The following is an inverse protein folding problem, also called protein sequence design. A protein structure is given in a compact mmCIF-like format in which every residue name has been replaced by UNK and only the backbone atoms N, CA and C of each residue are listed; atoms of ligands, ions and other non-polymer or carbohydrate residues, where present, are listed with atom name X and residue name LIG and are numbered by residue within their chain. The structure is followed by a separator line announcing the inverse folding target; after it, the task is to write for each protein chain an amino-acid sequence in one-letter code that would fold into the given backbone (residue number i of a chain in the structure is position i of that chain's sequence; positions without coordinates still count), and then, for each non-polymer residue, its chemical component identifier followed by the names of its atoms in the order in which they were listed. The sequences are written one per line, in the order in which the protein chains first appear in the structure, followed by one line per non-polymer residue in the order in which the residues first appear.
data_IF_532407020790
#
_entry.id   IF_532407020790
#
_cell.length_a   1.000
_cell.length_b   1.000
_cell.length_c   1.000
_cell.angle_alpha   90.00
_cell.angle_beta   90.00
_cell.angle_gamma   90.00
#
_symmetry.space_group_name_H-M   'P 1'
#
loop_
_entity.id
_entity.type
_entity.pdbx_description
1 polymer ?
#
# COMPACT_ATOMS: atom_id res chain seq x y z
N UNK A 1 -35.49 -31.62 40.01
CA UNK A 1 -33.92 -31.81 39.63
C UNK A 1 -33.97 -32.34 38.67
N UNK A 2 -34.26 -32.44 37.61
CA UNK A 2 -34.52 -32.39 36.45
C UNK A 2 -34.15 -31.90 34.89
N UNK A 3 -35.30 -30.51 35.39
CA UNK A 3 -35.78 -29.25 35.05
C UNK A 3 -34.80 -28.51 34.54
N UNK A 4 -34.04 -28.19 35.57
CA UNK A 4 -33.05 -27.48 35.58
C UNK A 4 -31.44 -27.34 34.81
N UNK A 5 -31.39 -28.67 34.57
CA UNK A 5 -30.01 -29.34 33.82
C UNK A 5 -29.60 -29.02 32.43
N UNK A 6 -31.52 -29.10 31.92
CA UNK A 6 -31.38 -28.56 30.69
C UNK A 6 -31.77 -27.40 29.83
N UNK A 7 -32.05 -26.73 31.40
CA UNK A 7 -31.88 -25.07 30.93
C UNK A 7 -30.31 -24.50 30.72
N UNK A 8 -29.37 -25.28 31.26
CA UNK A 8 -27.58 -25.01 32.16
C UNK A 8 -26.99 -25.35 30.12
N UNK A 9 -27.45 -26.12 29.34
CA UNK A 9 -27.16 -26.73 28.46
C UNK A 9 -27.15 -25.81 27.21
N UNK A 10 -28.81 -25.30 27.25
CA UNK A 10 -28.65 -24.34 26.08
C UNK A 10 -28.33 -23.25 25.88
N UNK A 11 -28.02 -22.82 27.32
CA UNK A 11 -27.44 -21.44 27.49
C UNK A 11 -25.64 -21.75 27.13
N UNK A 12 -24.99 -23.13 27.53
CA UNK A 12 -23.54 -23.26 27.46
C UNK A 12 -23.38 -23.21 26.03
N UNK A 13 -24.14 -23.80 25.22
CA UNK A 13 -24.52 -24.29 23.58
C UNK A 13 -24.70 -22.73 22.73
N UNK A 14 -25.01 -21.59 23.17
CA UNK A 14 -25.35 -20.19 22.84
C UNK A 14 -23.63 -19.47 22.63
N UNK A 15 -22.86 -19.58 23.74
CA UNK A 15 -21.55 -19.07 23.82
C UNK A 15 -20.45 -19.54 22.99
N UNK A 16 -20.68 -21.07 22.56
CA UNK A 16 -19.29 -21.08 21.58
C UNK A 16 -19.87 -20.58 19.88
N UNK A 17 -20.72 -20.09 19.80
CA UNK A 17 -20.94 -19.63 18.21
C UNK A 17 -20.88 -18.57 17.66
N UNK A 18 -19.05 -17.62 18.52
CA UNK A 18 -19.08 -16.14 18.63
C UNK A 18 -17.59 -16.22 18.00
N UNK A 19 -17.06 -17.36 17.35
CA UNK A 19 -15.44 -16.91 16.33
C UNK A 19 -15.59 -17.11 15.54
N UNK A 20 -16.00 -16.86 14.41
CA UNK A 20 -16.30 -16.90 13.14
C UNK A 20 -15.01 -15.62 12.41
N UNK A 21 -13.80 -15.56 12.82
CA UNK A 21 -12.95 -15.61 11.02
C UNK A 21 -13.02 -14.01 10.97
N UNK A 22 -12.30 -13.15 11.97
CA UNK A 22 -11.60 -12.16 11.50
C UNK A 22 -10.67 -13.03 10.88
N UNK A 23 -10.73 -13.01 9.98
CA UNK A 23 -8.80 -12.88 9.26
C UNK A 23 -8.45 -11.68 9.52
N UNK A 24 -7.39 -11.82 10.19
CA UNK A 24 -6.44 -11.05 10.98
C UNK A 24 -5.46 -10.47 9.73
N UNK A 25 -6.33 -9.34 9.51
CA UNK A 25 -5.51 -8.17 8.71
C UNK A 25 -4.33 -7.43 9.70
N UNK A 26 -4.22 -8.01 10.74
CA UNK A 26 -2.96 -7.56 11.58
C UNK A 26 -1.70 -7.13 10.79
N UNK A 27 -1.29 -7.88 9.88
CA UNK A 27 -0.01 -7.84 9.02
C UNK A 27 0.07 -7.08 8.04
N UNK A 28 -0.92 -6.70 7.67
CA UNK A 28 -1.16 -5.52 6.04
C UNK A 28 -1.11 -4.39 6.77
N UNK A 29 -0.50 -3.47 6.44
CA UNK A 29 -0.70 -1.88 6.20
C UNK A 29 -1.82 -1.06 5.94
N UNK A 30 -3.09 -1.00 6.26
CA UNK A 30 -4.44 -0.60 5.64
C UNK A 30 -4.68 0.64 6.11
N UNK A 31 -4.51 1.73 5.35
CA UNK A 31 -5.11 2.93 5.73
C UNK A 31 -7.02 3.11 5.28
N UNK A 32 -7.40 2.85 6.64
CA UNK A 32 -8.96 3.50 6.53
C UNK A 32 -9.57 4.42 6.00
N UNK A 33 -10.48 4.59 4.87
CA UNK A 33 -11.17 5.88 4.80
C UNK A 33 -12.39 5.26 4.47
N UNK A 34 -13.44 6.54 4.92
CA UNK A 34 -14.99 6.64 5.11
C UNK A 34 -15.39 5.39 4.87
N UNK A 35 -15.23 5.19 3.14
CA UNK A 35 -16.13 4.02 2.81
C UNK A 35 -14.85 3.28 1.32
N UNK A 36 -13.81 3.08 2.35
CA UNK A 36 -12.75 2.27 1.46
C UNK A 36 -11.52 2.95 2.34
N UNK A 37 -10.26 2.55 1.29
CA UNK A 37 -8.95 2.22 2.19
C UNK A 37 -7.89 1.72 1.01
N UNK A 38 -6.62 2.25 1.54
CA UNK A 38 -5.57 2.20 1.06
C UNK A 38 -4.69 1.16 1.41
N UNK A 39 -4.68 -0.05 1.14
CA UNK A 39 -4.11 -0.76 1.10
C UNK A 39 -2.50 -0.69 0.90
N UNK A 40 -1.55 -0.27 1.75
CA UNK A 40 0.23 -0.02 1.12
C UNK A 40 0.74 -0.98 1.09
N UNK A 41 0.42 -2.56 1.69
CA UNK A 41 1.46 -3.61 1.92
C UNK A 41 1.22 -4.14 0.52
N UNK A 42 -0.16 -4.49 -0.06
CA UNK A 42 -0.70 -4.39 -1.55
C UNK A 42 -0.50 -3.87 -2.30
N UNK A 43 -0.49 -2.85 -2.47
CA UNK A 43 -0.14 -1.56 -3.36
C UNK A 43 -1.76 -1.36 -3.85
N UNK A 44 -2.63 -0.89 -3.34
CA UNK A 44 -3.96 -1.22 -3.88
C UNK A 44 -5.62 0.06 -3.07
N UNK A 45 -5.62 1.11 -3.90
CA UNK A 45 -6.92 1.32 -3.64
C UNK A 45 -8.14 0.70 -3.26
N UNK A 46 -9.03 0.72 -2.07
CA UNK A 46 -10.53 0.11 -2.24
C UNK A 46 -11.41 0.60 -2.05
N UNK A 47 -12.37 0.43 -2.77
CA UNK A 47 -14.06 1.04 -2.58
C UNK A 47 -15.14 0.13 -1.97
N UNK A 48 -16.07 0.57 -1.79
CA UNK A 48 -17.65 -0.28 -1.81
C UNK A 48 -18.14 0.32 -2.38
N UNK A 49 -19.37 0.24 -3.23
CA UNK A 49 -20.17 1.27 -3.91
C UNK A 49 -21.86 0.34 -3.50
N UNK A 50 -22.68 1.23 -3.11
CA UNK A 50 -24.24 0.96 -3.02
C UNK A 50 -24.82 1.47 -4.13
N UNK A 51 -25.65 0.46 -5.23
CA UNK A 51 -26.86 0.89 -5.45
C UNK A 51 -28.07 0.43 -5.43
N UNK A 52 -28.71 1.05 -5.09
CA UNK A 52 -30.24 1.18 -4.42
C UNK A 52 -30.92 0.79 -5.71
N UNK A 53 -31.80 -0.26 -6.20
CA UNK A 53 -33.05 -0.01 -7.51
C UNK A 53 -34.20 0.52 -7.37
N UNK A 54 -34.99 1.30 -8.06
CA UNK A 54 -35.83 2.38 -7.93
C UNK A 54 -37.01 1.92 -7.55
N UNK A 55 -37.77 0.66 -7.37
CA UNK A 55 -38.39 -0.01 -6.86
C UNK A 55 -37.65 -0.83 -5.98
N UNK A 56 -38.48 -0.96 -4.52
CA UNK A 56 -38.80 -2.03 -3.84
C UNK A 56 -38.64 -3.60 -3.96
N UNK A 57 -39.16 -3.70 -4.89
CA UNK A 57 -38.90 -5.04 -5.44
C UNK A 57 -38.72 -5.05 -6.36
N UNK A 58 -37.81 -5.48 -7.48
CA UNK A 58 -37.22 -5.73 -8.41
C UNK A 58 -37.65 -6.87 -9.60
N UNK A 59 -38.53 -6.89 -10.22
CA UNK A 59 -39.51 -8.17 -11.14
C UNK A 59 -38.46 -7.93 -12.26
N UNK A 60 -37.76 -6.65 -12.77
CA UNK A 60 -37.35 -7.07 -13.35
C UNK A 60 -35.98 -6.57 -13.25
N UNK A 61 -35.49 -7.31 -14.67
CA UNK A 61 -34.14 -7.40 -14.86
C UNK A 61 -33.33 -5.99 -15.28
N UNK A 62 -34.00 -4.67 -15.66
CA UNK A 62 -33.68 -3.20 -15.48
C UNK A 62 -33.34 -2.79 -14.40
N UNK A 63 -34.13 -3.27 -13.18
CA UNK A 63 -33.98 -1.99 -12.19
C UNK A 63 -32.76 -3.10 -11.26
N UNK A 64 -32.41 -4.08 -11.15
CA UNK A 64 -30.84 -4.56 -10.84
C UNK A 64 -30.13 -3.96 -11.78
N UNK A 65 -29.86 -3.86 -13.08
CA UNK A 65 -28.92 -3.04 -14.17
C UNK A 65 -28.48 -1.89 -13.57
N UNK A 66 -29.62 -1.68 -13.23
CA UNK A 66 -29.64 0.27 -13.00
C UNK A 66 -28.75 0.37 -11.33
N UNK A 67 -29.38 -0.55 -10.10
CA UNK A 67 -28.62 -0.85 -9.07
C UNK A 67 -27.25 -0.92 -9.61
N UNK A 68 -26.59 -2.12 -9.75
CA UNK A 68 -25.26 -2.15 -10.65
C UNK A 68 -24.81 -1.10 -10.74
N UNK A 69 -25.32 -0.50 -12.12
CA UNK A 69 -24.26 0.93 -12.29
C UNK A 69 -24.40 2.10 -11.49
N UNK A 70 -25.48 2.44 -10.87
CA UNK A 70 -24.91 3.01 -9.53
C UNK A 70 -24.25 2.66 -8.39
N UNK A 71 -23.98 1.47 -8.29
CA UNK A 71 -23.01 0.91 -7.35
C UNK A 71 -21.79 1.12 -7.96
N UNK A 72 -21.59 0.67 -8.88
CA UNK A 72 -19.64 0.66 -9.90
C UNK A 72 -19.83 2.77 -9.63
N UNK A 73 -20.71 3.45 -10.23
CA UNK A 73 -20.76 4.91 -10.01
C UNK A 73 -19.80 5.97 -8.35
N UNK A 74 -20.95 4.71 -7.32
CA UNK A 74 -20.83 5.37 -6.03
C UNK A 74 -19.51 5.21 -5.95
N UNK A 75 -18.80 3.53 -6.12
CA UNK A 75 -17.19 3.00 -5.92
C UNK A 75 -16.11 3.86 -6.17
N UNK A 76 -16.98 4.13 -8.06
CA UNK A 76 -16.13 5.20 -8.54
C UNK A 76 -16.02 6.56 -7.75
N UNK A 77 -16.75 7.37 -7.34
CA UNK A 77 -16.74 8.48 -6.42
C UNK A 77 -15.90 8.46 -5.40
N UNK A 78 -15.90 7.44 -4.91
CA UNK A 78 -15.06 7.12 -3.31
C UNK A 78 -13.57 6.83 -3.66
N UNK A 79 -13.59 6.00 -4.84
CA UNK A 79 -11.67 5.93 -4.96
C UNK A 79 -11.14 7.44 -5.72
N UNK A 80 -11.97 7.72 -6.45
CA UNK A 80 -11.28 8.99 -6.81
C UNK A 80 -11.39 10.03 -6.21
N UNK A 81 -11.79 9.77 -4.61
CA UNK A 81 -11.80 10.81 -3.02
C UNK A 81 -10.40 10.08 -3.17
N UNK A 82 -10.37 9.13 -2.71
CA UNK A 82 -8.99 8.57 -1.90
C UNK A 82 -8.13 8.75 -2.53
N UNK A 83 -7.90 8.68 -3.99
CA UNK A 83 -7.02 8.88 -5.08
C UNK A 83 -6.08 9.88 -5.06
N UNK A 84 -7.60 11.36 -4.94
CA UNK A 84 -6.67 12.46 -4.68
C UNK A 84 -5.77 12.79 -3.15
N UNK A 85 -6.28 12.12 -2.42
CA UNK A 85 -5.57 12.07 -1.23
C UNK A 85 -4.51 11.54 -1.33
N UNK A 86 -4.50 10.69 -2.01
CA UNK A 86 -3.51 9.46 -1.85
C UNK A 86 -1.58 10.36 -1.75
N UNK A 87 -1.09 9.97 -0.76
CA UNK A 87 0.23 10.79 -0.43
C UNK A 87 1.30 10.35 -1.49
N UNK A 88 1.71 10.93 -2.18
CA UNK A 88 2.91 11.03 -2.87
C UNK A 88 4.26 10.91 -2.19
N UNK A 89 4.37 12.19 -0.97
CA UNK A 89 5.20 12.06 -0.54
C UNK A 89 5.56 12.96 0.95
N UNK A 90 5.98 13.53 1.95
CA UNK A 90 5.47 14.24 2.82
C UNK A 90 4.47 15.29 2.72
N UNK A 91 4.73 16.08 1.38
CA UNK A 91 4.40 17.47 1.01
C UNK A 91 3.06 17.43 0.50
N UNK A 92 3.31 16.43 -0.67
CA UNK A 92 2.21 16.26 -1.92
C UNK A 92 1.50 14.75 -2.30
N UNK A 93 0.41 15.93 -1.96
CA UNK A 93 -0.61 14.49 -2.49
C UNK A 93 -0.89 14.58 -4.40
N UNK A 94 -1.50 13.37 -4.73
CA UNK A 94 -1.80 13.02 -5.81
C UNK A 94 -2.75 14.43 -6.43
N UNK A 95 -3.66 14.74 -5.82
CA UNK A 95 -4.30 15.79 -5.97
C UNK A 95 -4.03 16.72 -6.10
N UNK A 96 -3.01 17.50 -5.47
CA UNK A 96 -2.28 18.32 -5.47
C UNK A 96 -0.74 18.66 -6.83
N UNK A 97 -0.45 17.30 -7.00
CA UNK A 97 0.38 16.96 -8.39
C UNK A 97 -0.14 17.31 -9.50
N UNK A 98 -1.59 16.68 -9.61
CA UNK A 98 -2.69 16.85 -11.06
C UNK A 98 -3.05 18.13 -10.77
N UNK A 99 -2.93 19.39 -10.38
CA UNK A 99 -3.11 20.39 -10.57
C UNK A 99 -1.94 21.45 -11.34
N UNK A 100 -0.69 20.58 -11.38
CA UNK A 100 -0.05 21.24 -12.90
C UNK A 100 0.29 20.66 -13.73
N UNK A 101 -0.68 19.62 -14.03
CA UNK A 101 -0.89 18.90 -15.11
C UNK A 101 -2.35 18.55 -15.39
N UNK A 102 -3.31 18.94 -15.94
CA UNK A 102 -4.80 18.66 -15.86
C UNK A 102 -4.61 17.42 -16.83
N UNK A 103 -4.10 16.94 -17.54
CA UNK A 103 -3.99 16.07 -18.60
C UNK A 103 -3.44 14.37 -17.53
N UNK A 104 -2.73 14.83 -16.45
CA UNK A 104 -2.78 13.69 -15.26
C UNK A 104 -4.31 13.23 -14.50
N UNK A 105 -5.04 13.84 -14.38
CA UNK A 105 -6.22 13.84 -13.86
C UNK A 105 -7.13 12.89 -14.55
N UNK A 106 -7.25 13.43 -16.02
CA UNK A 106 -7.88 12.76 -16.95
C UNK A 106 -7.57 11.16 -16.63
N UNK A 107 -6.13 10.81 -17.18
CA UNK A 107 -5.97 9.86 -17.34
C UNK A 107 -6.37 8.82 -15.96
N UNK A 108 -5.65 9.56 -14.73
CA UNK A 108 -6.17 8.94 -13.46
C UNK A 108 -7.75 8.34 -13.59
N UNK A 109 -8.62 9.42 -13.98
CA UNK A 109 -9.80 8.85 -13.65
C UNK A 109 -10.51 7.91 -14.84
N UNK A 110 -9.85 8.14 -15.90
CA UNK A 110 -9.76 6.29 -16.88
C UNK A 110 -9.42 5.80 -16.26
N UNK A 111 -8.43 5.81 -15.54
CA UNK A 111 -7.83 4.30 -15.01
C UNK A 111 -9.13 3.92 -13.84
N UNK A 112 -9.64 5.04 -13.22
CA UNK A 112 -10.66 4.44 -11.95
C UNK A 112 -12.15 3.58 -12.89
N UNK A 113 -12.40 4.65 -13.61
CA UNK A 113 -13.68 3.97 -14.34
C UNK A 113 -13.43 2.57 -15.13
N UNK A 114 -12.07 2.15 -15.14
CA UNK A 114 -12.08 0.51 -15.78
C UNK A 114 -11.47 -0.08 -14.33
N UNK A 115 -11.89 0.31 -13.48
CA UNK A 115 -10.83 -0.46 -11.82
C UNK A 115 -11.35 -2.25 -11.89
N UNK A 116 -11.13 -3.06 -11.50
CA UNK A 116 -11.23 -4.01 -11.34
C UNK A 116 -12.55 -4.07 -10.57
N UNK A 117 -13.75 -4.67 -10.71
CA UNK A 117 -14.63 -5.38 -9.75
C UNK A 117 -14.06 -6.69 -8.81
N UNK A 118 -13.60 -6.60 -7.72
CA UNK A 118 -13.42 -7.64 -6.78
C UNK A 118 -14.10 -8.68 -6.35
N UNK A 119 -15.73 -7.71 -5.88
CA UNK A 119 -16.75 -8.52 -5.38
C UNK A 119 -17.87 -8.13 -5.67
N UNK A 120 -18.78 -8.56 -5.90
CA UNK A 120 -20.41 -8.86 -6.12
C UNK A 120 -21.26 -9.20 -5.31
N UNK A 121 -22.02 -8.38 -4.42
CA UNK A 121 -23.21 -9.04 -4.03
C UNK A 121 -24.69 -8.19 -4.20
N UNK A 122 -25.33 -9.26 -4.29
CA UNK A 122 -27.30 -9.14 -4.90
C UNK A 122 -27.60 -9.47 -3.84
N UNK A 123 -28.39 -8.69 -3.20
CA UNK A 123 -29.67 -8.35 -1.86
C UNK A 123 -31.01 -8.74 -1.97
N UNK A 124 -31.59 -9.68 -1.30
CA UNK A 124 -32.96 -9.72 -1.87
C UNK A 124 -34.10 -8.34 -1.88
N UNK A 125 -33.80 -7.27 -1.63
CA UNK A 125 -34.25 -6.16 -1.54
C UNK A 125 -34.05 -5.41 -2.70
N UNK A 126 -33.14 -5.97 -3.91
CA UNK A 126 -32.29 -5.74 -4.73
C UNK A 126 -31.27 -4.75 -4.95
N UNK A 127 -31.07 -4.21 -3.63
CA UNK A 127 -29.59 -3.57 -3.78
C UNK A 127 -28.24 -4.31 -3.96
N UNK A 128 -27.33 -3.52 -4.84
CA UNK A 128 -26.05 -4.09 -4.95
C UNK A 128 -25.59 -3.17 -4.75
N UNK A 129 -24.07 -4.55 -3.66
CA UNK A 129 -23.21 -3.91 -3.25
C UNK A 129 -21.77 -4.67 -4.32
N UNK A 130 -21.11 -3.80 -4.74
CA UNK A 130 -20.06 -4.13 -5.05
C UNK A 130 -18.82 -3.00 -4.47
N UNK A 131 -17.42 -4.05 -4.49
CA UNK A 131 -16.12 -3.74 -4.43
C UNK A 131 -15.43 -3.27 -5.59
N UNK A 132 -14.20 -2.38 -5.76
CA UNK A 132 -13.96 -2.19 -6.73
C UNK A 132 -12.04 -2.17 -6.24
N UNK A 133 -11.09 -1.99 -6.78
CA UNK A 133 -9.84 -1.89 -6.53
C UNK A 133 -9.27 -1.42 -7.76
N UNK A 134 -8.68 -0.16 -7.23
CA UNK A 134 -6.95 0.40 -8.49
C UNK A 134 -6.08 -0.22 -7.85
N UNK A 135 -4.92 -0.68 -8.59
CA UNK A 135 -3.30 -0.84 -8.20
C UNK A 135 -2.68 0.31 -8.25
N UNK A 136 -2.13 0.49 -7.33
CA UNK A 136 -1.11 1.96 -7.53
C UNK A 136 0.05 1.60 -8.25
N UNK A 137 0.79 0.61 -8.59
CA UNK A 137 1.94 0.10 -9.47
C UNK A 137 1.18 0.68 -10.87
N UNK A 138 2.29 -0.01 -11.79
CA UNK A 138 2.13 0.04 -13.42
C UNK A 138 1.52 1.41 -13.82
N UNK A 139 0.85 1.36 -14.13
CA UNK A 139 0.51 2.74 -15.13
C UNK A 139 0.06 4.06 -14.23
N UNK A 140 -0.27 3.31 -13.34
CA UNK A 140 -0.92 4.61 -11.81
C UNK A 140 0.37 4.88 -11.51
N UNK A 141 1.35 4.04 -10.87
CA UNK A 141 3.12 4.46 -10.77
C UNK A 141 3.19 5.43 -11.72
N UNK A 142 3.59 5.20 -13.24
CA UNK A 142 3.75 5.54 -14.19
C UNK A 142 3.57 7.16 -14.37
N UNK A 143 2.08 7.72 -13.74
CA UNK A 143 1.60 8.81 -14.10
C UNK A 143 2.24 9.65 -12.84
N UNK A 144 1.77 9.44 -11.69
CA UNK A 144 2.17 10.61 -10.24
C UNK A 144 3.98 10.30 -9.84
N UNK A 145 4.77 9.34 -9.96
CA UNK A 145 6.11 8.96 -9.60
C UNK A 145 6.55 10.13 -10.17
N UNK A 146 7.72 10.79 -9.27
CA UNK A 146 8.35 11.86 -9.83
C UNK A 146 9.28 11.51 -11.41
N UNK A 147 9.22 12.98 -12.22
CA UNK A 147 9.69 12.88 -13.61
C UNK A 147 11.62 12.44 -13.32
N UNK A 148 12.28 12.58 -11.96
CA UNK A 148 13.75 13.01 -11.81
C UNK A 148 13.93 11.83 -11.39
N UNK A 149 13.32 10.66 -11.22
CA UNK A 149 13.66 8.81 -11.38
C UNK A 149 14.05 8.77 -12.99
N UNK A 150 15.53 8.70 -13.05
CA UNK A 150 15.78 8.29 -13.96
C UNK A 150 15.49 6.54 -14.80
N UNK A 151 15.46 6.21 -15.66
CA UNK A 151 15.07 5.27 -16.63
C UNK A 151 16.90 4.21 -15.66
N UNK A 152 16.43 2.96 -16.11
CA UNK A 152 17.80 2.11 -15.58
C UNK A 152 18.68 2.34 -16.95
N UNK A 153 19.74 3.41 -16.35
CA UNK A 153 20.90 3.22 -17.31
C UNK A 153 21.59 1.70 -17.51
N UNK A 154 22.26 1.06 -18.66
CA UNK A 154 22.67 0.14 -18.99
C UNK A 154 23.92 0.12 -17.77
N UNK A 155 23.98 -0.93 -16.79
CA UNK A 155 24.65 -0.72 -15.80
C UNK A 155 26.06 -1.40 -16.54
N UNK A 156 27.37 -0.53 -16.50
CA UNK A 156 28.40 -1.15 -16.50
C UNK A 156 29.00 -2.31 -15.64
N UNK A 157 29.17 -3.13 -16.36
CA UNK A 157 29.29 -3.93 -14.87
C UNK A 157 30.82 -3.76 -14.68
N UNK A 158 30.50 -3.09 -13.36
CA UNK A 158 31.80 -2.94 -12.43
C UNK A 158 32.13 -4.05 -12.04
N UNK A 159 33.06 -4.23 -12.56
CA UNK A 159 33.94 -6.06 -11.85
C UNK A 159 33.95 -5.61 -10.41
N UNK A 160 33.56 -6.55 -9.45
CA UNK A 160 33.51 -6.80 -8.51
C UNK A 160 34.72 -7.17 -8.28
N UNK A 161 35.42 -6.40 -7.29
CA UNK A 161 36.50 -6.88 -6.13
C UNK A 161 35.72 -7.13 -5.10
N UNK A 162 36.07 -8.28 -5.02
CA UNK A 162 35.80 -9.24 -3.46
C UNK A 162 36.07 -8.52 -2.52
N UNK A 163 36.01 -7.60 -2.11
CA UNK A 163 35.62 -7.31 -0.73
C UNK A 163 34.89 -8.18 0.66
N UNK A 164 35.23 -9.18 1.42
CA UNK A 164 34.62 -9.49 2.35
C UNK A 164 33.54 -9.39 3.14
N UNK A 165 32.83 -8.18 2.56
CA UNK A 165 31.78 -7.89 3.08
C UNK A 165 30.78 -8.38 2.92
N UNK A 166 29.28 -8.78 4.15
CA UNK A 166 28.05 -9.87 3.74
C UNK A 166 27.42 -8.28 3.12
N UNK A 167 27.16 -10.21 1.78
CA UNK A 167 26.46 -9.67 0.74
C UNK A 167 24.76 -9.33 1.42
N UNK A 168 24.46 -8.12 1.16
CA UNK A 168 22.94 -7.88 1.52
C UNK A 168 22.40 -7.84 0.10
N UNK A 169 20.87 -8.42 0.48
CA UNK A 169 20.20 -8.49 -0.70
C UNK A 169 18.90 -7.12 -0.88
N UNK A 170 18.68 -6.48 0.19
CA UNK A 170 17.66 -5.63 0.31
C UNK A 170 18.09 -4.74 1.73
N UNK A 171 16.91 -3.71 2.13
CA UNK A 171 16.86 -3.24 3.41
C UNK A 171 15.26 -3.48 3.74
N UNK A 172 15.65 -3.69 5.07
CA UNK A 172 14.64 -3.40 6.26
C UNK A 172 14.76 -2.23 6.62
N UNK A 173 13.63 -1.50 6.86
CA UNK A 173 13.35 -0.23 7.97
C UNK A 173 12.60 -0.52 9.00
N UNK A 174 13.00 -1.14 10.57
CA UNK A 174 12.34 -1.06 11.77
C UNK A 174 12.01 0.19 11.91
N UNK A 175 10.86 1.16 11.53
CA UNK A 175 10.56 2.45 12.14
C UNK A 175 8.83 2.63 12.92
N UNK A 176 8.72 1.14 13.87
CA UNK A 176 7.63 1.09 14.75
C UNK A 176 8.10 1.72 15.75
N UNK A 177 6.87 2.60 16.19
CA UNK A 177 6.53 3.41 17.20
C UNK A 177 7.12 4.84 16.88
N UNK A 178 7.63 5.38 15.56
CA UNK A 178 7.71 6.68 15.02
C UNK A 178 6.40 7.22 14.02
N UNK A 179 5.71 6.33 14.13
CA UNK A 179 4.12 7.35 13.60
C UNK A 179 4.26 7.41 12.18
N UNK A 180 5.00 6.75 11.60
CA UNK A 180 5.50 6.76 9.77
C UNK A 180 4.34 6.90 9.33
N UNK A 181 4.25 7.23 8.35
CA UNK A 181 2.80 7.37 7.45
C UNK A 181 3.24 7.15 5.89
N UNK A 182 2.69 6.29 5.52
CA UNK A 182 3.10 5.70 4.49
C UNK A 182 2.66 6.83 3.04
N UNK A 183 3.93 6.41 2.15
CA UNK A 183 4.02 7.41 0.86
C UNK A 183 4.36 6.56 0.15
N UNK A 184 4.08 7.04 -1.65
CA UNK A 184 4.34 6.20 -2.88
C UNK A 184 5.83 6.23 -2.72
N UNK A 185 6.42 7.64 -2.50
CA UNK A 185 7.83 8.12 -2.92
C UNK A 185 8.40 8.02 -1.33
N UNK A 186 8.81 7.37 -0.01
CA UNK A 186 9.13 7.34 0.99
C UNK A 186 11.02 8.17 0.84
N UNK A 187 11.41 8.81 1.64
CA UNK A 187 12.94 9.14 2.31
C UNK A 187 13.42 8.49 3.25
N UNK A 188 14.64 7.65 2.99
CA UNK A 188 15.19 7.66 3.98
C UNK A 188 17.04 8.77 4.36
N UNK A 189 16.94 8.99 5.48
CA UNK A 189 18.46 9.95 5.71
C UNK A 189 18.85 9.89 6.83
N UNK A 190 19.91 10.36 6.87
CA UNK A 190 21.19 10.25 7.84
C UNK A 190 20.95 11.11 9.18
N UNK A 191 21.16 10.90 9.77
CA UNK A 191 21.66 11.83 11.12
C UNK A 191 21.97 13.58 10.57
N UNK A 192 22.64 13.90 9.90
CA UNK A 192 23.31 14.21 8.87
C UNK A 192 21.97 14.87 7.75
N UNK A 193 21.12 14.56 7.68
CA UNK A 193 20.24 14.95 6.57
C UNK A 193 20.40 14.56 5.62
N UNK A 194 21.77 13.73 5.24
CA UNK A 194 22.33 13.18 3.88
C UNK A 194 21.32 12.44 3.57
N UNK A 195 20.65 12.21 1.97
CA UNK A 195 19.22 11.29 1.50
C UNK A 195 20.45 9.85 1.42
N UNK A 196 19.75 8.61 2.06
CA UNK A 196 20.37 6.96 1.89
C UNK A 196 18.97 6.33 0.94
N UNK A 197 18.14 6.80 1.03
CA UNK A 197 17.64 6.15 0.20
C UNK A 197 15.94 7.26 -0.32
N UNK A 198 15.88 6.93 -1.21
CA UNK A 198 14.68 8.11 -2.23
C UNK A 198 14.19 8.37 -3.73
N UNK A 199 14.16 9.03 -4.02
CA UNK A 199 14.04 9.00 -6.05
C UNK A 199 15.42 9.00 -6.45
N UNK A 200 16.60 9.12 -5.97
CA UNK A 200 17.56 9.49 -6.18
C UNK A 200 18.23 8.17 -6.55
N UNK A 201 18.12 6.97 -5.68
CA UNK A 201 18.99 6.06 -5.37
C UNK A 201 17.68 4.92 -6.47
N UNK A 202 16.75 5.19 -7.14
CA UNK A 202 15.68 3.76 -7.50
C UNK A 202 16.13 4.01 -9.04
N UNK A 203 15.81 3.03 -10.03
CA UNK A 203 15.00 2.83 -10.82
C UNK A 203 13.57 2.87 -11.39
N UNK A 204 13.76 3.50 -12.02
CA UNK A 204 12.25 4.22 -12.46
C UNK A 204 11.16 2.77 -13.11
N UNK A 205 11.64 1.97 -13.78
CA UNK A 205 11.19 0.76 -14.39
C UNK A 205 10.85 -0.36 -12.97
N UNK A 206 11.65 -0.44 -12.32
CA UNK A 206 11.48 -1.04 -10.77
C UNK A 206 10.54 -0.46 -9.74
N UNK A 207 10.65 1.02 -9.87
CA UNK A 207 9.40 1.86 -8.98
C UNK A 207 8.16 1.88 -9.28
N UNK A 208 8.32 2.10 -10.90
CA UNK A 208 6.58 1.65 -11.36
C UNK A 208 6.06 0.49 -11.07
N UNK A 209 6.63 -0.65 -11.42
CA UNK A 209 6.76 -2.15 -10.98
C UNK A 209 6.49 -2.98 -9.84
N UNK A 210 6.64 -2.37 -8.52
CA UNK A 210 6.80 -2.66 -7.59
C UNK A 210 6.28 -1.60 -6.28
N UNK A 211 6.75 -0.04 -6.89
CA UNK A 211 6.83 0.80 -5.98
C UNK A 211 8.32 1.39 -5.25
N UNK A 212 8.12 1.99 -4.93
CA UNK A 212 9.76 2.64 -4.21
C UNK A 212 10.15 1.47 -2.94
N UNK A 213 9.25 1.69 -2.31
CA UNK A 213 9.59 0.28 -1.34
C UNK A 213 8.01 -0.18 -0.89
N UNK A 214 8.03 -1.07 -0.29
CA UNK A 214 6.70 -2.04 0.22
C UNK A 214 6.90 -1.24 1.95
N UNK A 215 5.67 -2.01 2.72
CA UNK A 215 5.31 -1.85 3.88
C UNK A 215 4.56 -3.03 4.66
N UNK A 216 4.62 -2.50 5.83
CA UNK A 216 4.67 -4.22 6.53
C UNK A 216 4.22 -3.77 8.53
N UNK A 217 3.64 -4.65 9.16
CA UNK A 217 3.46 -4.02 10.55
C UNK A 217 4.58 -5.24 11.33
N UNK A 218 4.85 -6.38 10.74
CA UNK A 218 5.80 -7.72 11.43
C UNK A 218 6.87 -7.60 10.61
N UNK A 219 8.13 -7.45 11.94
CA UNK A 219 9.67 -7.61 10.97
C UNK A 219 9.67 -8.87 10.74
N UNK A 220 9.51 -10.01 12.01
CA UNK A 220 9.41 -11.03 11.24
C UNK A 220 8.94 -11.76 9.73
N UNK A 221 7.72 -11.44 9.69
CA UNK A 221 7.42 -11.85 8.43
C UNK A 221 8.09 -11.11 7.15
N UNK A 222 8.59 -10.17 7.80
CA UNK A 222 9.77 -9.29 6.51
C UNK A 222 10.61 -10.01 5.80
N UNK A 223 11.42 -10.52 6.85
CA UNK A 223 13.07 -11.12 6.81
C UNK A 223 12.54 -12.71 5.72
N UNK A 224 11.50 -13.00 4.66
CA UNK A 224 11.10 -14.16 4.35
C UNK A 224 10.59 -13.49 3.31
N UNK A 225 10.33 -11.88 3.09
CA UNK A 225 10.02 -11.25 2.03
C UNK A 225 10.47 -11.45 0.89
N UNK A 226 10.05 -12.24 -0.55
CA UNK A 226 10.87 -12.05 -1.68
C UNK A 226 11.15 -10.70 -2.39
N UNK A 227 10.70 -9.57 -1.73
CA UNK A 227 11.17 -8.07 -1.97
C UNK A 227 12.11 -7.72 -1.24
N UNK A 228 12.82 -8.61 -0.23
CA UNK A 228 14.10 -7.94 0.07
C UNK A 228 15.23 -9.47 -0.10
N UNK A 229 14.61 -10.74 -0.49
CA UNK A 229 15.07 -11.63 -0.48
C UNK A 229 16.03 -11.75 0.90
N UNK A 230 16.43 -13.34 0.90
CA UNK A 230 17.23 -13.79 1.78
C UNK A 230 17.82 -13.06 2.69
N UNK A 231 19.01 -12.07 2.50
CA UNK A 231 19.72 -11.73 3.46
C UNK A 231 19.74 -9.76 3.67
N UNK A 232 18.69 -9.70 4.05
CA UNK A 232 18.32 -7.96 3.99
C UNK A 232 19.06 -7.70 4.93
N UNK A 233 19.75 -6.17 5.22
CA UNK A 233 19.92 -5.52 5.94
C UNK A 233 19.08 -4.98 6.95
N UNK A 234 18.93 -5.10 8.20
CA UNK A 234 17.68 -4.23 9.23
C UNK A 234 18.58 -3.26 9.65
N UNK A 235 18.01 -2.01 9.90
CA UNK A 235 18.14 -1.01 10.24
C UNK A 235 17.04 -0.48 11.21
N UNK A 236 17.10 0.52 12.28
CA UNK A 236 16.78 1.05 13.20
C UNK A 236 16.50 2.64 12.76
N UNK A 237 15.23 2.66 12.38
CA UNK A 237 14.52 4.09 12.68
C UNK A 237 14.69 5.02 13.45
N UNK A 238 15.17 5.89 13.94
CA UNK A 238 15.58 6.77 15.05
C UNK A 238 14.42 7.85 15.16
N UNK A 239 14.15 8.92 14.37
CA UNK A 239 13.00 9.79 14.53
C UNK A 239 12.21 9.88 12.97
N UNK A 240 11.01 10.57 12.83
CA UNK A 240 10.97 10.59 11.77
C UNK A 240 10.87 12.36 11.64
N UNK A 241 10.66 12.85 10.34
CA UNK A 241 10.92 14.06 10.02
C UNK A 241 9.98 15.18 8.84
N UNK A 242 9.62 16.39 8.80
CA UNK A 242 8.36 17.13 8.01
C UNK A 242 7.20 16.68 8.52
N UNK A 243 5.98 17.17 8.32
CA UNK A 243 4.87 17.53 8.56
C UNK A 243 3.94 16.14 7.85
N UNK A 244 4.81 15.71 6.78
CA UNK A 244 4.00 14.05 7.02
C UNK A 244 4.43 12.95 6.99
N UNK A 245 5.64 12.96 8.25
CA UNK A 245 6.22 12.08 8.93
C UNK A 245 6.48 10.74 7.92
N UNK A 246 6.77 10.89 6.78
CA UNK A 246 7.17 10.13 5.72
C UNK A 246 8.97 9.89 5.57
N UNK A 247 9.44 10.70 5.78
CA UNK A 247 11.40 10.92 6.18
C UNK A 247 11.83 10.24 7.26
N UNK A 248 12.19 9.62 7.37
CA UNK A 248 12.69 8.14 7.82
C UNK A 248 14.38 8.98 8.47
N UNK A 249 14.83 8.94 9.78
CA UNK A 249 15.78 9.36 9.69
C UNK A 249 16.45 7.59 10.37
N UNK A 250 17.55 7.38 9.98
CA UNK A 250 19.07 6.52 10.57
C UNK A 250 20.17 6.59 10.78
N UNK A 251 20.59 5.65 11.57
CA UNK A 251 21.68 6.09 12.04
C UNK A 251 23.07 6.50 11.08
N UNK A 252 24.47 7.37 11.32
CA UNK A 252 24.86 7.01 10.50
C UNK A 252 25.97 6.27 10.43
N UNK A 253 26.28 5.21 11.36
CA UNK A 253 26.98 3.88 11.31
C UNK A 253 26.02 3.28 10.10
N UNK A 254 24.73 3.46 9.99
CA UNK A 254 24.23 2.20 9.53
C UNK A 254 23.87 2.97 7.86
N UNK A 255 23.66 4.25 8.07
CA UNK A 255 23.86 4.84 6.47
C UNK A 255 25.19 4.64 5.84
N UNK A 256 26.61 4.93 6.66
CA UNK A 256 28.19 4.24 6.25
C UNK A 256 27.70 2.89 5.38
N UNK A 257 27.03 2.09 6.12
CA UNK A 257 26.99 0.69 5.77
C UNK A 257 26.64 0.77 4.55
N UNK A 258 25.15 1.34 4.33
CA UNK A 258 24.52 1.20 2.84
C UNK A 258 25.31 1.83 2.18
N UNK A 259 26.08 2.96 2.00
CA UNK A 259 27.12 3.60 0.86
C UNK A 259 27.87 3.35 0.52
N UNK A 260 28.86 1.87 1.78
CA UNK A 260 29.90 1.63 1.55
C UNK A 260 30.20 0.37 0.42
N UNK A 261 29.09 -0.26 -0.06
CA UNK A 261 29.09 -1.79 -0.69
C UNK A 261 28.00 -1.28 -2.27
N UNK A 262 28.42 -1.74 -3.54
CA UNK A 262 27.87 -1.69 -4.61
C UNK A 262 26.85 -2.23 -4.68
N UNK A 263 26.63 -3.25 -3.88
CA UNK A 263 25.55 -4.13 -3.82
C UNK A 263 24.53 -3.68 -3.19
N UNK A 264 24.56 -2.90 -2.24
CA UNK A 264 23.56 -1.73 -1.46
C UNK A 264 23.08 -0.98 -2.21
N UNK A 265 24.03 0.08 -3.27
CA UNK A 265 23.40 0.79 -4.06
C UNK A 265 22.42 -0.48 -5.58
N UNK A 266 22.69 -1.95 -5.63
CA UNK A 266 22.33 -2.42 -6.56
C UNK A 266 20.76 -2.92 -6.28
N UNK A 267 21.00 -3.78 -4.56
CA UNK A 267 19.43 -3.46 -4.32
C UNK A 267 18.22 -2.16 -3.95
N UNK A 268 19.01 -1.17 -3.52
CA UNK A 268 18.27 0.08 -3.54
C UNK A 268 17.54 0.76 -5.12
N UNK A 269 18.91 0.42 -5.54
CA UNK A 269 18.24 1.08 -7.68
C UNK A 269 16.78 -0.19 -7.68
N UNK A 270 16.57 -1.45 -7.56
CA UNK A 270 15.90 -2.52 -7.41
C UNK A 270 14.38 -2.13 -6.50
N UNK A 271 14.45 -1.10 -5.70
CA UNK A 271 13.94 -0.39 -5.03
C UNK A 271 13.44 -2.07 -3.79
N UNK A 272 14.25 -2.94 -3.47
CA UNK A 272 14.14 -3.91 -2.63
C UNK A 272 14.00 -3.40 -0.89
N UNK A 273 12.96 -2.48 -0.76
CA UNK A 273 13.42 -1.55 0.17
C UNK A 273 11.90 -2.43 1.25
N UNK A 274 11.73 -2.67 2.52
CA UNK A 274 10.42 -2.64 3.09
C UNK A 274 10.58 -1.81 4.66
N UNK A 275 9.85 -1.01 4.49
CA UNK A 275 9.39 -0.51 5.93
C UNK A 275 8.65 -0.79 7.00
N UNK A 276 9.07 -1.18 8.55
CA UNK A 276 7.92 -1.79 8.74
C UNK A 276 7.64 -0.89 9.77
N UNK A 277 5.92 -0.64 9.71
CA UNK A 277 5.58 0.64 10.67
C UNK A 277 4.56 0.02 11.37
N UNK A 278 3.90 0.71 12.40
CA UNK A 278 2.56 0.49 13.10
C UNK A 278 1.18 0.23 12.71
#
# INVERSE_FOLDING_TARGET
MRKQLSFVMIIVYLLTFSVFGYADNSLEVIEQKEKGSVNWSRGVVQAKGIGIPLTKMPENSNDRTVALIDAKLDAFRIISKIIKELRINGTTDVGDYATQDPAIMSKIENMVKNAKVVKKEYLTDGTVKIEMEVNLRGGFAQLVLPKDIKPLDSIALVTMNKASSPVFTGLVVDAKGLGVRPVMVPRIIDENNQEVYGSAFVSREYAVQQGMSGYARNLKEVLDNQRVADHPLVVKGLKTLGPGRSEIVISNADASKLRSTSESLYFMKKCRVIIVVD
#
